data_IF_470787037261
#
_entry.id   IF_470787037261
#
_cell.length_a   1.000
_cell.length_b   1.000
_cell.length_c   1.000
_cell.angle_alpha   90.00
_cell.angle_beta   90.00
_cell.angle_gamma   90.00
#
_symmetry.space_group_name_H-M   'P 1'
#
loop_
_entity.id
_entity.type
_entity.pdbx_description
1 polymer ?
#
# COMPACT_ATOMS: atom_id res chain seq x y z
N UNK A 1 36.46 -3.79 -3.77
CA UNK A 1 36.26 -3.21 -2.49
C UNK A 1 35.57 -4.66 -2.12
N UNK A 2 36.61 -4.99 -0.95
CA UNK A 2 36.31 -6.36 -0.29
C UNK A 2 34.73 -6.74 0.26
N UNK A 3 33.90 -7.77 -0.09
CA UNK A 3 32.66 -7.83 0.31
C UNK A 3 32.32 -8.70 1.38
N UNK A 4 33.78 -8.67 2.60
CA UNK A 4 33.53 -8.91 3.98
C UNK A 4 32.64 -7.93 4.74
N UNK A 5 31.79 -8.73 5.58
CA UNK A 5 30.84 -7.99 6.65
C UNK A 5 31.77 -7.64 7.93
N UNK A 6 31.42 -6.57 8.37
CA UNK A 6 32.36 -6.24 9.10
C UNK A 6 31.95 -6.40 10.64
N UNK A 7 32.76 -7.02 11.72
CA UNK A 7 31.92 -7.29 12.48
C UNK A 7 31.12 -6.48 13.67
N UNK A 8 31.45 -4.96 13.57
CA UNK A 8 31.16 -4.01 14.35
C UNK A 8 30.57 -2.84 13.39
N UNK A 9 29.32 -3.11 12.53
CA UNK A 9 29.16 -1.87 11.80
C UNK A 9 28.60 -0.63 12.57
N UNK A 10 29.28 0.31 12.14
CA UNK A 10 29.28 1.87 13.00
C UNK A 10 28.52 2.33 12.19
N UNK A 11 28.11 2.59 10.73
CA UNK A 11 27.17 3.08 10.35
C UNK A 11 25.60 2.48 9.74
N UNK A 12 24.52 2.58 9.55
CA UNK A 12 23.68 2.51 9.48
C UNK A 12 23.34 1.53 8.60
N UNK A 13 23.95 2.14 6.93
CA UNK A 13 23.83 0.92 5.97
C UNK A 13 24.28 0.09 6.43
N UNK A 14 25.48 -0.40 7.15
CA UNK A 14 26.33 -1.89 7.32
C UNK A 14 25.40 -2.78 8.32
N UNK A 15 24.60 -1.51 9.18
CA UNK A 15 23.60 -2.73 10.45
C UNK A 15 22.87 -3.11 9.48
N UNK A 16 22.32 -2.11 8.80
CA UNK A 16 20.48 -2.45 7.51
C UNK A 16 21.14 -3.71 6.68
N UNK A 17 22.25 -3.80 6.19
CA UNK A 17 23.41 -4.69 5.11
C UNK A 17 23.53 -6.22 6.09
N UNK A 18 23.67 -6.44 7.30
CA UNK A 18 23.70 -7.36 8.23
C UNK A 18 22.60 -7.70 8.84
N UNK A 19 21.04 -6.91 8.30
CA UNK A 19 19.67 -8.15 9.12
C UNK A 19 20.04 -9.02 7.80
N UNK A 20 19.21 -10.06 8.11
CA UNK A 20 19.10 -10.96 7.12
C UNK A 20 17.26 -10.88 6.69
N UNK A 21 16.91 -9.94 5.96
CA UNK A 21 15.77 -9.46 6.23
C UNK A 21 14.86 -10.43 4.94
N UNK A 22 15.46 -11.08 4.13
CA UNK A 22 14.58 -11.82 3.06
C UNK A 22 14.53 -13.30 4.25
N UNK A 23 14.96 -13.78 5.23
CA UNK A 23 14.82 -15.00 6.15
C UNK A 23 13.79 -14.32 7.03
N UNK A 24 14.00 -13.55 7.57
CA UNK A 24 12.93 -12.56 8.94
C UNK A 24 11.62 -12.32 8.21
N UNK A 25 11.74 -11.80 6.85
CA UNK A 25 10.53 -11.19 6.37
C UNK A 25 9.72 -12.62 5.53
N UNK A 26 10.20 -13.14 4.75
CA UNK A 26 9.54 -14.07 3.62
C UNK A 26 10.02 -15.39 3.75
N UNK A 27 10.67 -16.12 4.92
CA UNK A 27 11.17 -17.63 5.01
C UNK A 27 10.81 -18.03 6.42
N UNK A 28 10.94 -17.21 7.37
CA UNK A 28 10.57 -17.48 8.78
C UNK A 28 8.85 -17.43 9.03
N UNK A 29 8.97 -18.54 9.38
CA UNK A 29 7.46 -18.66 10.68
C UNK A 29 6.71 -17.40 10.19
N UNK A 30 7.17 -16.57 11.49
CA UNK A 30 7.33 -15.09 12.05
C UNK A 30 6.41 -14.21 11.11
N UNK A 31 7.50 -14.27 9.76
CA UNK A 31 6.95 -13.33 8.37
C UNK A 31 5.51 -13.70 7.74
N UNK A 32 5.04 -14.71 8.40
CA UNK A 32 3.58 -15.03 7.58
C UNK A 32 2.76 -13.94 7.46
N UNK A 33 2.55 -12.85 7.96
CA UNK A 33 1.76 -11.66 7.80
C UNK A 33 2.12 -11.23 7.22
N UNK A 34 3.66 -10.17 6.88
CA UNK A 34 3.77 -9.70 6.20
C UNK A 34 4.08 -10.47 4.34
N UNK A 35 4.16 -11.60 4.75
CA UNK A 35 4.15 -12.41 2.98
C UNK A 35 2.80 -12.47 2.71
N UNK A 36 1.74 -13.14 3.47
CA UNK A 36 0.23 -12.80 2.80
C UNK A 36 -0.37 -11.23 2.75
N UNK A 37 0.19 -10.61 3.38
CA UNK A 37 -0.16 -9.15 3.56
C UNK A 37 0.19 -8.70 1.79
N UNK A 38 1.53 -8.42 1.51
CA UNK A 38 1.85 -8.45 0.58
C UNK A 38 1.51 -9.41 -0.79
N UNK A 39 1.71 -10.19 -0.93
CA UNK A 39 0.33 -11.32 -2.35
C UNK A 39 -1.01 -10.51 -1.95
N UNK A 40 -1.64 -10.69 -1.05
CA UNK A 40 -3.00 -10.26 -0.80
C UNK A 40 -3.07 -8.79 -1.27
N UNK A 41 -2.31 -7.70 -1.33
CA UNK A 41 -2.34 -6.18 -1.94
C UNK A 41 -1.88 -6.17 -3.72
N UNK A 42 -1.41 -7.38 -3.86
CA UNK A 42 -0.66 -7.27 -5.42
C UNK A 42 -1.46 -8.47 -5.98
N UNK A 43 -2.94 -9.38 -5.42
CA UNK A 43 -4.19 -9.53 -6.09
C UNK A 43 -5.14 -8.95 -6.34
N UNK A 44 -5.07 -7.67 -4.91
CA UNK A 44 -6.40 -6.97 -5.25
C UNK A 44 -5.96 -6.11 -5.88
N UNK A 45 -4.49 -5.29 -6.26
CA UNK A 45 -4.23 -4.41 -7.33
C UNK A 45 -5.12 -4.30 -7.92
N UNK A 46 -5.49 -5.35 -9.07
CA UNK A 46 -6.16 -5.32 -10.05
C UNK A 46 -7.49 -5.07 -10.04
N UNK A 47 -8.01 -5.68 -8.99
CA UNK A 47 -9.54 -5.47 -8.70
C UNK A 47 -9.97 -4.13 -8.08
N UNK A 48 -9.07 -2.89 -7.65
CA UNK A 48 -9.39 -1.92 -7.13
C UNK A 48 -8.68 -1.27 -8.27
N UNK A 49 -8.47 -1.37 -8.85
CA UNK A 49 -7.63 -0.79 -9.92
C UNK A 49 -9.32 -0.48 -10.99
N UNK A 50 -10.10 -1.36 -10.98
CA UNK A 50 -11.36 -2.10 -12.01
C UNK A 50 -12.27 -0.94 -10.77
N UNK A 51 -12.29 -1.08 -10.12
CA UNK A 51 -13.48 -0.31 -9.00
C UNK A 51 -12.77 1.13 -9.22
N UNK A 52 -11.62 1.58 -8.90
CA UNK A 52 -11.55 2.86 -9.17
C UNK A 52 -11.87 3.31 -10.39
N UNK A 53 -11.70 3.13 -11.41
CA UNK A 53 -11.65 2.89 -13.17
C UNK A 53 -13.42 3.10 -13.06
N UNK A 54 -13.87 2.82 -12.47
CA UNK A 54 -15.87 2.58 -12.72
C UNK A 54 -16.11 3.82 -11.47
N UNK A 55 -15.88 4.38 -10.77
CA UNK A 55 -15.91 5.29 -10.05
C UNK A 55 -15.74 6.42 -9.99
N UNK A 56 -14.29 6.88 -11.04
CA UNK A 56 -14.47 8.04 -11.66
C UNK A 56 -15.00 8.08 -13.28
N UNK A 57 -15.84 7.05 -13.51
CA UNK A 57 -16.77 7.44 -14.88
C UNK A 57 -16.87 8.76 -14.66
N UNK A 58 -17.27 9.54 -16.10
CA UNK A 58 -17.65 10.59 -16.01
C UNK A 58 -19.16 10.90 -15.84
N UNK A 59 -20.05 9.26 -15.99
CA UNK A 59 -21.72 9.78 -15.45
C UNK A 59 -21.74 9.90 -14.13
N UNK A 60 -20.64 9.37 -12.90
CA UNK A 60 -20.77 9.12 -11.99
C UNK A 60 -20.09 10.01 -11.23
N UNK A 61 -19.23 10.93 -11.73
CA UNK A 61 -18.59 12.32 -11.35
C UNK A 61 -19.78 13.10 -11.67
N UNK A 62 -20.50 13.33 -12.81
CA UNK A 62 -21.29 14.46 -12.95
C UNK A 62 -22.65 14.06 -11.77
N UNK A 63 -23.22 13.04 -11.71
CA UNK A 63 -23.87 12.55 -10.42
C UNK A 63 -23.81 13.28 -8.86
N UNK A 64 -22.09 12.37 -8.81
CA UNK A 64 -21.81 13.32 -7.72
C UNK A 64 -21.46 14.83 -7.21
N UNK A 65 -21.36 15.24 -8.38
CA UNK A 65 -21.29 16.57 -8.52
C UNK A 65 -22.49 17.42 -8.23
N UNK A 66 -23.73 17.37 -8.55
CA UNK A 66 -24.85 17.08 -8.48
C UNK A 66 -25.45 16.93 -7.35
N UNK A 67 -25.31 15.79 -6.52
CA UNK A 67 -25.60 15.70 -5.66
C UNK A 67 -24.76 16.06 -4.39
N UNK A 68 -23.62 16.70 -4.35
CA UNK A 68 -22.39 18.01 -3.80
C UNK A 68 -23.40 18.84 -3.50
N UNK A 69 -23.65 19.79 -4.66
CA UNK A 69 -24.11 20.72 -4.92
C UNK A 69 -25.86 21.25 -4.26
N UNK A 70 -26.20 19.95 -4.36
CA UNK A 70 -27.46 19.61 -3.78
C UNK A 70 -27.23 19.90 -2.25
N UNK A 71 -26.54 19.40 -1.68
CA UNK A 71 -25.92 19.18 -0.24
C UNK A 71 -25.67 20.57 0.21
N UNK A 72 -24.93 21.40 -0.47
CA UNK A 72 -24.22 22.54 -0.26
C UNK A 72 -25.00 23.87 -0.44
N UNK A 73 -25.88 23.64 -1.29
CA UNK A 73 -26.90 24.51 -1.70
C UNK A 73 -28.27 24.37 -0.60
N UNK A 74 -28.40 24.12 0.71
CA UNK A 74 -28.73 24.23 1.39
C UNK A 74 -30.00 23.52 1.63
N UNK A 75 -30.39 22.90 0.39
CA UNK A 75 -32.00 22.17 -0.44
C UNK A 75 -32.23 20.81 1.14
N UNK A 76 -30.95 20.39 1.78
CA UNK A 76 -30.84 19.17 2.10
C UNK A 76 -30.96 18.96 3.64
N UNK A 77 -31.19 20.39 4.24
CA UNK A 77 -31.56 21.26 5.63
C UNK A 77 -32.76 20.54 6.33
N UNK A 78 -33.42 19.22 6.04
CA UNK A 78 -34.43 19.42 7.30
C UNK A 78 -34.09 19.42 8.78
#
# INVERSE_FOLDING_TARGET
MSGTQMKYPYSLAAKIRRFPFHHYMFVAKNGWVLRYWAISTILCLPLFYKFHKMSHAPENVKKWEELHKEQFSGKMHH
#
